data_IF_980765015374
#
_entry.id   IF_980765015374
#
_cell.length_a   1.000
_cell.length_b   1.000
_cell.length_c   1.000
_cell.angle_alpha   90.00
_cell.angle_beta   90.00
_cell.angle_gamma   90.00
#
_symmetry.space_group_name_H-M   'P 1'
#
loop_
_entity.id
_entity.type
_entity.pdbx_description
1 polymer ?
#
# COMPACT_ATOMS: atom_id res chain seq x y z
N UNK A 1 -15.46 -1.99 -0.11
CA UNK A 1 -13.98 -1.16 0.57
C UNK A 1 -13.59 -0.70 -0.46
N UNK A 2 -12.60 0.35 0.49
CA UNK A 2 -11.74 1.29 -1.17
C UNK A 2 -10.30 0.78 -1.08
N UNK A 3 -9.73 0.76 -2.15
CA UNK A 3 -8.05 -0.11 -1.68
C UNK A 3 -7.58 1.14 -1.14
N UNK A 4 -7.74 2.28 -0.61
CA UNK A 4 -6.96 2.68 -0.40
C UNK A 4 -7.05 2.90 1.29
N UNK A 5 -8.17 1.69 1.45
CA UNK A 5 -8.50 1.66 3.21
C UNK A 5 -7.84 0.39 3.58
N UNK A 6 -7.60 -0.13 2.23
CA UNK A 6 -6.60 -1.81 2.24
C UNK A 6 -5.60 -1.66 2.48
N UNK A 7 -5.08 -0.82 1.77
CA UNK A 7 -3.87 -0.41 2.31
C UNK A 7 -2.70 -0.01 3.48
N UNK A 8 -4.07 1.08 3.92
CA UNK A 8 -4.18 1.35 5.18
C UNK A 8 -3.84 0.57 6.28
N UNK A 9 -5.01 -0.22 6.40
CA UNK A 9 -5.17 -1.17 7.25
C UNK A 9 -4.40 -2.49 7.01
N UNK A 10 -3.38 -2.35 6.49
CA UNK A 10 -2.12 -3.58 6.01
C UNK A 10 -0.82 -2.64 7.01
N UNK A 11 -0.73 -1.61 6.47
CA UNK A 11 0.54 -0.95 6.82
C UNK A 11 0.20 -0.36 8.30
N UNK A 12 -0.95 -0.27 8.89
CA UNK A 12 -1.14 0.00 10.24
C UNK A 12 -0.95 -1.00 11.05
N UNK A 13 -1.03 -2.42 10.27
CA UNK A 13 -0.85 -3.54 11.23
C UNK A 13 1.02 -4.22 11.35
N UNK A 14 1.46 -3.57 10.21
CA UNK A 14 2.98 -3.71 10.54
C UNK A 14 3.80 -2.79 10.90
N UNK A 15 3.48 -1.73 11.54
CA UNK A 15 4.14 -0.23 11.57
C UNK A 15 4.00 -0.26 13.10
N UNK A 16 4.86 0.37 13.77
CA UNK A 16 5.32 0.67 15.60
C UNK A 16 4.43 2.01 15.30
N UNK A 17 4.36 2.85 14.25
CA UNK A 17 3.94 4.28 14.60
C UNK A 17 2.37 4.49 13.76
N UNK A 18 1.21 3.70 14.06
CA UNK A 18 -0.04 3.41 13.13
C UNK A 18 -0.42 4.82 12.41
N UNK A 19 -0.40 5.88 13.76
CA UNK A 19 -1.05 7.22 13.52
C UNK A 19 0.23 8.03 12.74
N UNK A 20 1.14 7.57 12.00
CA UNK A 20 1.97 8.57 10.75
C UNK A 20 1.73 7.56 9.75
N UNK A 21 0.58 6.89 9.45
CA UNK A 21 0.55 5.93 8.16
C UNK A 21 -0.13 7.37 7.53
N UNK A 22 -0.20 7.52 5.84
CA UNK A 22 -0.61 8.12 5.22
C UNK A 22 -0.76 7.39 3.82
N UNK A 23 -2.31 7.52 2.83
CA UNK A 23 -2.29 6.65 2.26
C UNK A 23 -2.92 7.94 1.06
N UNK A 24 -2.36 7.74 -0.08
CA UNK A 24 -3.08 8.90 -0.99
C UNK A 24 -3.40 8.06 -1.99
N UNK A 25 -4.58 7.87 -2.77
CA UNK A 25 -4.91 7.64 -4.29
C UNK A 25 -4.75 8.57 -5.11
N UNK A 26 -3.93 8.24 -6.46
CA UNK A 26 -4.10 9.24 -7.15
C UNK A 26 -4.97 8.21 -8.48
N UNK A 27 -6.50 8.91 -8.55
CA UNK A 27 -6.72 7.98 -9.93
C UNK A 27 -6.90 8.69 -11.72
N UNK A 28 -6.42 7.24 -12.46
CA UNK A 28 -6.88 7.73 -13.64
C UNK A 28 -7.63 7.55 -14.51
N UNK A 29 -8.09 7.03 -15.47
CA UNK A 29 -8.72 6.71 -16.37
C UNK A 29 -8.92 5.06 -16.01
N UNK A 30 -8.24 4.51 -15.95
CA UNK A 30 -8.01 2.74 -15.98
C UNK A 30 -6.74 2.03 -15.25
N UNK A 31 -6.05 3.41 -13.88
CA UNK A 31 -4.84 3.04 -13.50
C UNK A 31 -5.58 3.90 -12.26
N UNK A 32 -4.94 3.48 -11.00
CA UNK A 32 -4.75 4.24 -10.13
C UNK A 32 -3.27 4.04 -9.25
N UNK A 33 -2.88 5.24 -9.19
CA UNK A 33 -1.25 4.68 -8.12
C UNK A 33 -1.71 5.28 -6.47
N UNK A 34 -1.04 4.33 -5.82
CA UNK A 34 -1.69 4.18 -4.19
C UNK A 34 -0.54 4.70 -3.86
N UNK A 35 -0.13 5.60 -3.35
CA UNK A 35 1.08 5.97 -2.41
C UNK A 35 0.81 5.88 -1.26
N UNK A 36 2.04 4.81 -0.19
CA UNK A 36 1.86 4.56 0.80
C UNK A 36 3.25 5.47 1.76
N UNK A 37 2.93 6.35 2.68
CA UNK A 37 3.95 6.89 3.61
C UNK A 37 3.94 6.29 4.75
N UNK A 38 5.27 6.14 5.38
CA UNK A 38 4.91 5.38 6.92
C UNK A 38 6.04 6.54 7.70
N UNK A 39 5.97 6.73 8.75
CA UNK A 39 7.40 6.87 10.05
C UNK A 39 8.66 6.34 9.41
N UNK A 40 9.53 7.16 9.13
CA UNK A 40 11.16 6.92 8.82
C UNK A 40 11.75 5.54 9.03
N UNK A 41 11.05 5.27 10.56
CA UNK A 41 12.03 4.09 11.02
C UNK A 41 11.04 2.66 10.58
N UNK A 42 9.63 2.91 10.22
CA UNK A 42 8.77 1.69 9.85
C UNK A 42 9.15 1.52 8.59
N UNK A 43 9.60 2.37 7.45
CA UNK A 43 10.02 1.83 6.23
C UNK A 43 10.20 0.48 6.12
N UNK A 44 11.36 0.23 6.68
CA UNK A 44 11.50 -1.42 6.35
C UNK A 44 10.69 -2.41 6.66
N UNK A 45 9.54 -1.69 7.82
CA UNK A 45 8.93 -2.99 7.96
C UNK A 45 7.33 -3.27 6.88
N UNK A 46 7.75 -2.17 6.21
CA UNK A 46 6.26 -2.54 5.20
C UNK A 46 7.14 -3.10 3.53
N UNK A 47 8.58 -2.87 3.64
CA UNK A 47 9.15 -3.61 2.28
C UNK A 47 9.83 -4.86 2.80
N UNK A 48 9.82 -5.42 4.19
CA UNK A 48 10.62 -6.42 4.19
C UNK A 48 11.75 -6.77 3.92
N UNK A 49 12.37 -8.03 4.58
CA UNK A 49 13.70 -8.69 4.05
C UNK A 49 13.19 -8.67 2.24
N UNK A 50 14.65 -8.74 1.82
CA UNK A 50 14.44 -8.50 0.61
C UNK A 50 13.39 -7.85 -0.34
N UNK A 51 12.42 -7.07 0.32
CA UNK A 51 11.04 -6.73 -0.36
C UNK A 51 10.20 -7.83 -0.01
N UNK A 52 9.79 -8.57 0.36
CA UNK A 52 8.87 -9.52 0.37
C UNK A 52 7.96 -9.33 0.89
N UNK A 53 7.87 -8.42 1.53
CA UNK A 53 6.67 -7.80 2.29
C UNK A 53 6.33 -6.98 1.25
N UNK A 54 6.61 -5.90 1.02
CA UNK A 54 5.72 -5.18 -0.20
C UNK A 54 5.81 -5.76 -1.43
N UNK A 55 6.39 -7.01 -1.98
CA UNK A 55 5.83 -7.69 -3.14
C UNK A 55 4.42 -8.26 -2.87
N UNK A 56 4.19 -8.72 -1.48
CA UNK A 56 2.93 -9.64 -0.74
C UNK A 56 1.95 -8.33 -0.40
N UNK A 57 2.46 -7.01 -0.31
CA UNK A 57 1.01 -6.43 -0.25
C UNK A 57 0.61 -5.67 -1.98
N UNK A 58 1.49 -5.81 -2.91
CA UNK A 58 1.32 -5.90 -4.07
C UNK A 58 0.68 -6.68 -4.54
N UNK A 59 0.72 -7.91 -4.17
CA UNK A 59 0.07 -9.10 -4.99
C UNK A 59 -1.50 -9.10 -4.51
N UNK A 60 -1.78 -8.44 -3.13
CA UNK A 60 -2.51 -7.95 -2.41
C UNK A 60 -3.64 -7.00 -3.54
N UNK A 61 -2.86 -6.15 -3.51
CA UNK A 61 -3.68 -4.86 -4.51
C UNK A 61 -3.87 -5.41 -5.71
N UNK A 62 -3.26 -6.29 -6.25
CA UNK A 62 -3.58 -6.71 -7.75
C UNK A 62 -4.82 -7.84 -7.79
N UNK A 63 -4.71 -8.29 -6.80
CA UNK A 63 -5.67 -9.41 -6.64
C UNK A 63 -6.91 -8.48 -6.44
N UNK A 64 -6.99 -7.22 -5.58
CA UNK A 64 -7.89 -6.09 -5.03
C UNK A 64 -8.12 -5.44 -6.01
N UNK A 65 -7.70 -5.23 -7.14
CA UNK A 65 -7.87 -4.30 -8.02
C UNK A 65 -8.85 -4.57 -9.29
N UNK A 66 -7.99 -5.76 -9.39
CA UNK A 66 -8.84 -7.09 -10.22
C UNK A 66 -10.00 -7.36 -10.48
N UNK A 67 -10.42 -7.95 -8.85
CA UNK A 67 -12.39 -7.75 -8.70
C UNK A 67 -12.66 -6.41 -8.84
N UNK A 68 -11.95 -5.45 -8.95
CA UNK A 68 -12.73 -4.16 -9.23
C UNK A 68 -13.02 -3.69 -10.55
N UNK A 69 -12.17 -4.45 -11.48
CA UNK A 69 -12.25 -4.24 -12.79
C UNK A 69 -11.42 -2.74 -12.96
N UNK A 70 -10.13 -2.45 -12.56
CA UNK A 70 -9.20 -1.59 -12.22
C UNK A 70 -7.74 -1.98 -12.29
N UNK A 71 -7.19 -1.38 -12.36
CA UNK A 71 -5.66 -1.70 -12.51
C UNK A 71 -5.28 -0.59 -11.19
N UNK A 72 -4.42 -1.23 -9.66
CA UNK A 72 -3.85 -0.34 -9.13
C UNK A 72 -2.24 -0.90 -9.33
N UNK A 73 -1.37 0.30 -8.40
CA UNK A 73 0.21 0.26 -8.83
C UNK A 73 0.56 0.76 -7.28
N UNK A 74 1.55 0.03 -6.43
CA UNK A 74 2.03 0.80 -4.97
C UNK A 74 3.40 1.41 -5.11
N UNK A 75 3.21 2.88 -4.91
CA UNK A 75 4.52 3.14 -4.42
C UNK A 75 4.58 3.34 -2.90
N UNK A 76 5.89 2.91 -2.47
CA UNK A 76 5.91 3.26 -0.90
C UNK A 76 7.27 4.79 -0.94
N UNK A 77 6.83 5.35 -0.15
CA UNK A 77 7.36 6.54 -0.28
C UNK A 77 7.90 6.51 1.13
N UNK A 78 9.80 7.17 0.89
CA UNK A 78 10.32 7.03 1.92
C UNK A 78 10.95 8.66 2.21
#
# INVERSE_FOLDING_TARGET
MALKELIATIAQALVDDPDSVEVTEIEGDHNSLIELKVAKPDVGKVIGKDGRTAQSIRTVLTAASTKLGRRAHLDIVD
#
